data_IF_331851486158
#
_entry.id   IF_331851486158
#
_cell.length_a   1.000
_cell.length_b   1.000
_cell.length_c   1.000
_cell.angle_alpha   90.00
_cell.angle_beta   90.00
_cell.angle_gamma   90.00
#
_symmetry.space_group_name_H-M   'P 1'
#
loop_
_entity.id
_entity.type
_entity.pdbx_description
1 polymer ?
#
# COMPACT_ATOMS: atom_id res chain seq x y z
N UNK A 1 12.48 -29.84 -38.19
CA UNK A 1 11.60 -28.55 -37.29
C UNK A 1 11.03 -29.24 -36.09
N UNK A 2 12.08 -28.76 -35.01
CA UNK A 2 10.95 -29.05 -33.77
C UNK A 2 10.11 -28.56 -33.23
N UNK A 3 8.75 -29.03 -32.51
CA UNK A 3 7.93 -28.80 -32.08
C UNK A 3 7.84 -27.74 -31.00
N UNK A 4 8.08 -26.00 -31.07
CA UNK A 4 8.23 -24.73 -30.10
C UNK A 4 7.48 -25.23 -28.75
N UNK A 5 6.61 -26.54 -28.81
CA UNK A 5 5.97 -26.62 -27.32
C UNK A 5 6.85 -28.14 -26.81
N UNK A 6 7.58 -28.63 -27.83
CA UNK A 6 8.25 -29.87 -26.62
C UNK A 6 9.58 -29.00 -26.40
N UNK A 7 10.34 -28.12 -26.82
CA UNK A 7 11.63 -27.13 -26.28
C UNK A 7 10.71 -26.33 -25.03
N UNK A 8 10.01 -25.72 -24.81
CA UNK A 8 9.35 -24.84 -24.00
C UNK A 8 9.00 -25.97 -22.58
N UNK A 9 8.57 -27.14 -22.54
CA UNK A 9 8.36 -27.99 -22.12
C UNK A 9 9.81 -28.74 -21.33
N UNK A 10 10.69 -28.99 -22.07
CA UNK A 10 12.25 -29.38 -21.89
C UNK A 10 13.05 -28.19 -20.99
N UNK A 11 12.65 -26.68 -21.38
CA UNK A 11 13.41 -25.82 -20.61
C UNK A 11 12.91 -25.30 -19.50
N UNK A 12 11.40 -25.46 -18.70
CA UNK A 12 10.83 -25.34 -17.50
C UNK A 12 10.79 -26.84 -16.41
N UNK A 13 10.97 -28.10 -17.27
CA UNK A 13 11.37 -29.11 -16.53
C UNK A 13 12.83 -29.21 -16.10
N UNK A 14 14.08 -28.67 -16.93
CA UNK A 14 15.38 -28.09 -16.63
C UNK A 14 15.56 -27.19 -15.50
N UNK A 15 14.66 -26.00 -15.65
CA UNK A 15 14.76 -25.15 -14.25
C UNK A 15 14.26 -25.82 -13.26
N UNK A 16 13.11 -26.09 -12.97
CA UNK A 16 12.68 -27.22 -11.95
C UNK A 16 14.04 -28.18 -11.60
N UNK A 17 14.18 -28.69 -12.23
CA UNK A 17 15.51 -29.67 -11.99
C UNK A 17 16.93 -28.99 -10.89
N UNK A 18 17.31 -28.23 -11.64
CA UNK A 18 17.99 -27.51 -11.14
C UNK A 18 17.50 -26.20 -10.09
N UNK A 19 16.19 -25.83 -9.81
CA UNK A 19 16.39 -25.28 -8.62
C UNK A 19 16.02 -26.48 -6.98
N UNK A 20 15.58 -27.41 -7.78
CA UNK A 20 15.31 -28.70 -6.64
C UNK A 20 16.98 -29.44 -5.85
N UNK A 21 17.67 -29.06 -7.28
CA UNK A 21 18.92 -29.32 -7.10
C UNK A 21 19.63 -28.53 -6.16
N UNK A 22 19.35 -26.95 -6.30
CA UNK A 22 20.51 -26.34 -6.11
C UNK A 22 20.07 -25.59 -4.47
N UNK A 23 18.69 -26.42 -4.22
CA UNK A 23 18.10 -26.15 -2.68
C UNK A 23 18.42 -24.53 -2.46
N UNK A 24 18.02 -23.07 -3.27
CA UNK A 24 18.55 -22.30 -2.97
C UNK A 24 17.70 -21.48 -1.39
N UNK A 25 18.67 -21.24 0.11
CA UNK A 25 18.39 -20.54 0.63
C UNK A 25 17.01 -19.58 0.70
N UNK A 26 15.93 -19.95 0.89
CA UNK A 26 14.62 -19.11 0.39
C UNK A 26 14.09 -18.60 2.11
N UNK A 27 14.99 -18.48 2.92
CA UNK A 27 14.16 -17.72 4.19
C UNK A 27 12.47 -18.30 4.38
N UNK A 28 12.37 -19.60 3.88
CA UNK A 28 10.72 -19.98 4.38
C UNK A 28 10.03 -19.98 2.63
N UNK A 29 10.15 -19.13 1.72
CA UNK A 29 9.35 -19.52 0.68
C UNK A 29 9.25 -20.83 -0.07
N UNK A 30 8.46 -21.53 -0.73
CA UNK A 30 8.28 -22.50 -1.11
C UNK A 30 9.26 -22.45 -2.75
N UNK A 31 9.69 -23.54 -2.76
CA UNK A 31 10.05 -23.55 -4.70
C UNK A 31 9.25 -23.45 -5.33
N UNK A 32 7.87 -23.75 -5.29
CA UNK A 32 6.92 -24.02 -5.77
C UNK A 32 6.51 -22.28 -6.30
N UNK A 33 6.67 -21.71 -5.42
CA UNK A 33 5.99 -20.25 -5.56
C UNK A 33 6.98 -19.56 -6.47
N UNK A 34 8.97 -19.72 -6.15
CA UNK A 34 9.88 -18.93 -6.99
C UNK A 34 9.90 -19.52 -8.13
N UNK A 35 9.07 -20.91 -8.14
CA UNK A 35 9.00 -21.88 -9.56
C UNK A 35 8.16 -21.22 -10.50
N UNK A 36 6.79 -20.71 -9.89
CA UNK A 36 5.84 -20.38 -10.74
C UNK A 36 5.89 -18.72 -11.00
N UNK A 37 6.67 -18.33 -10.77
CA UNK A 37 7.02 -16.65 -10.27
C UNK A 37 8.11 -16.74 -11.87
N UNK A 38 8.76 -17.74 -11.81
CA UNK A 38 9.86 -17.34 -12.92
C UNK A 38 9.60 -18.02 -14.26
N UNK A 39 8.44 -19.43 -14.20
CA UNK A 39 8.23 -19.96 -15.41
C UNK A 39 7.72 -19.16 -16.72
N UNK A 40 6.79 -18.31 -16.35
CA UNK A 40 6.54 -17.03 -17.95
C UNK A 40 7.44 -17.15 -17.84
N UNK A 41 8.66 -16.81 -17.87
CA UNK A 41 9.82 -15.88 -18.63
C UNK A 41 10.48 -17.09 -19.19
N UNK A 42 10.71 -18.06 -19.14
CA UNK A 42 11.64 -19.01 -19.40
C UNK A 42 11.44 -19.24 -20.96
N UNK A 43 10.18 -19.11 -21.72
CA UNK A 43 10.10 -19.42 -23.29
C UNK A 43 10.95 -18.06 -23.65
N UNK A 44 10.67 -16.82 -23.14
CA UNK A 44 11.35 -15.50 -23.64
C UNK A 44 12.37 -15.51 -23.53
N UNK A 45 13.17 -16.39 -22.65
CA UNK A 45 14.51 -16.24 -22.65
C UNK A 45 14.91 -17.22 -23.50
N UNK A 46 14.49 -18.46 -24.03
CA UNK A 46 14.67 -19.20 -25.02
C UNK A 46 14.93 -18.41 -26.56
N UNK A 47 13.67 -17.91 -27.16
CA UNK A 47 13.44 -17.22 -27.94
C UNK A 47 14.89 -16.70 -28.33
N UNK A 48 15.60 -15.99 -27.82
CA UNK A 48 16.53 -15.06 -27.56
C UNK A 48 18.10 -15.73 -29.04
N UNK A 49 18.27 -15.46 -29.95
CA UNK A 49 19.22 -16.25 -30.81
C UNK A 49 20.86 -16.07 -29.62
N UNK A 50 21.38 -17.26 -29.77
CA UNK A 50 22.65 -17.32 -29.17
C UNK A 50 23.49 -16.51 -30.13
N UNK A 51 23.67 -16.52 -31.46
CA UNK A 51 24.20 -15.65 -32.28
C UNK A 51 24.15 -14.26 -32.02
N UNK A 52 23.34 -13.90 -31.86
CA UNK A 52 22.94 -12.17 -31.71
C UNK A 52 23.54 -11.52 -30.07
N UNK A 53 23.60 -13.16 -29.25
CA UNK A 53 24.04 -12.49 -28.08
C UNK A 53 25.52 -12.43 -28.07
N UNK A 54 26.23 -12.77 -28.65
CA UNK A 54 28.08 -13.01 -29.01
C UNK A 54 27.86 -11.31 -30.04
N UNK A 55 27.03 -10.59 -30.80
CA UNK A 55 27.25 -9.43 -31.46
C UNK A 55 27.44 -8.58 -30.95
N UNK A 56 26.61 -8.45 -29.12
CA UNK A 56 27.05 -7.21 -28.08
C UNK A 56 25.90 -6.44 -28.34
N UNK A 57 24.37 -6.17 -29.47
CA UNK A 57 24.22 -4.86 -29.60
C UNK A 57 22.84 -5.56 -28.69
N UNK A 58 23.09 -4.93 -27.68
CA UNK A 58 21.87 -4.84 -26.57
C UNK A 58 20.76 -4.05 -26.36
N UNK A 59 20.91 -3.18 -27.20
CA UNK A 59 20.30 -1.91 -27.37
C UNK A 59 19.40 -2.02 -28.12
N UNK A 60 19.02 -3.18 -28.98
CA UNK A 60 18.03 -3.87 -30.43
C UNK A 60 16.74 -3.83 -29.12
N UNK A 61 15.33 -3.83 -29.73
CA UNK A 61 14.01 -4.11 -29.10
C UNK A 61 13.86 -5.52 -28.62
N UNK A 62 14.47 -7.06 -29.28
CA UNK A 62 14.18 -7.81 -28.60
C UNK A 62 15.22 -7.96 -27.17
N UNK A 63 16.21 -7.35 -26.79
CA UNK A 63 17.10 -7.20 -25.59
C UNK A 63 16.62 -6.18 -24.50
N UNK A 64 16.35 -5.29 -25.19
CA UNK A 64 15.28 -4.46 -23.76
C UNK A 64 14.05 -5.04 -23.92
N UNK A 65 13.59 -5.33 -24.78
CA UNK A 65 11.94 -6.53 -23.91
C UNK A 65 12.97 -7.44 -23.10
N UNK A 66 13.57 -8.68 -23.13
CA UNK A 66 14.21 -9.11 -22.79
C UNK A 66 14.50 -8.87 -21.33
N UNK A 67 15.17 -7.98 -21.04
CA UNK A 67 15.58 -7.24 -20.03
C UNK A 67 14.69 -6.51 -18.57
N UNK A 68 13.45 -5.97 -20.04
CA UNK A 68 12.35 -5.71 -19.44
C UNK A 68 11.73 -6.64 -18.84
N UNK A 69 11.32 -7.75 -19.32
CA UNK A 69 11.01 -8.71 -18.34
C UNK A 69 11.73 -9.81 -17.62
N UNK A 70 12.91 -9.50 -17.74
CA UNK A 70 14.05 -10.18 -16.10
C UNK A 70 14.05 -8.91 -15.08
N UNK A 71 13.43 -7.51 -15.44
CA UNK A 71 13.48 -6.81 -14.40
C UNK A 71 12.23 -7.15 -14.07
N UNK A 72 10.88 -7.42 -14.19
CA UNK A 72 9.63 -8.12 -13.83
C UNK A 72 9.71 -9.61 -12.83
N UNK A 73 10.69 -10.11 -13.26
CA UNK A 73 10.77 -11.36 -12.87
C UNK A 73 11.53 -10.91 -10.83
N UNK A 74 12.70 -10.05 -11.13
CA UNK A 74 13.44 -9.28 -10.09
C UNK A 74 12.24 -8.81 -8.94
N UNK A 75 11.61 -8.02 -9.76
CA UNK A 75 10.37 -7.20 -8.90
C UNK A 75 9.70 -8.38 -7.87
N UNK A 76 9.62 -9.82 -8.77
CA UNK A 76 8.78 -10.74 -7.86
C UNK A 76 9.03 -11.17 -6.97
N UNK A 77 10.63 -11.67 -7.46
CA UNK A 77 11.10 -12.34 -6.72
C UNK A 77 11.60 -11.96 -5.56
N UNK A 78 11.68 -10.54 -5.31
CA UNK A 78 11.76 -9.45 -4.08
C UNK A 78 10.54 -9.64 -3.50
N UNK A 79 9.24 -9.33 -4.42
CA UNK A 79 7.64 -9.25 -3.77
C UNK A 79 7.45 -10.74 -2.57
N UNK A 80 8.21 -11.98 -3.00
CA UNK A 80 8.20 -13.39 -2.24
C UNK A 80 8.76 -13.05 -1.12
N UNK A 81 9.74 -12.19 -0.89
CA UNK A 81 10.10 -11.93 0.05
C UNK A 81 11.89 -12.56 0.52
N UNK A 82 12.21 -12.95 -0.83
CA UNK A 82 13.68 -13.57 -1.32
C UNK A 82 14.62 -12.63 -0.91
N UNK A 83 16.00 -12.93 -0.32
CA UNK A 83 17.26 -12.39 -0.24
C UNK A 83 17.73 -11.89 -1.51
N UNK A 84 18.31 -10.96 -1.80
CA UNK A 84 18.69 -10.55 -2.54
C UNK A 84 19.99 -11.36 -3.77
N UNK A 85 20.88 -12.09 -3.03
CA UNK A 85 21.63 -13.11 -3.36
C UNK A 85 20.91 -14.70 -3.99
N UNK A 86 19.73 -15.04 -3.12
CA UNK A 86 18.61 -16.14 -3.27
C UNK A 86 18.21 -15.75 -4.50
N UNK A 87 17.64 -14.27 -5.18
CA UNK A 87 17.31 -13.79 -6.00
C UNK A 87 17.87 -13.88 -7.81
N UNK A 88 19.27 -13.58 -6.97
CA UNK A 88 20.33 -13.54 -8.00
C UNK A 88 20.66 -15.00 -8.83
N UNK A 89 20.93 -15.86 -7.82
CA UNK A 89 21.07 -17.50 -7.57
C UNK A 89 19.72 -17.92 -8.75
N UNK A 90 18.36 -17.82 -8.35
CA UNK A 90 17.31 -18.17 -9.37
C UNK A 90 17.30 -17.74 -10.40
N UNK A 91 17.99 -16.54 -10.91
CA UNK A 91 17.80 -15.90 -12.27
C UNK A 91 19.00 -16.57 -12.73
N UNK A 92 20.31 -16.52 -12.48
CA UNK A 92 20.88 -17.36 -12.90
C UNK A 92 21.14 -18.87 -13.30
N UNK A 93 20.33 -19.62 -12.17
CA UNK A 93 19.71 -20.96 -12.47
C UNK A 93 18.61 -20.81 -14.21
N UNK A 94 17.85 -19.86 -14.02
CA UNK A 94 17.00 -19.48 -15.05
C UNK A 94 17.39 -19.36 -16.78
N UNK A 95 18.66 -18.52 -15.97
CA UNK A 95 19.41 -18.48 -17.78
C UNK A 95 19.91 -19.82 -17.72
N UNK A 96 20.63 -20.05 -16.86
CA UNK A 96 21.46 -22.04 -17.25
C UNK A 96 20.61 -22.94 -17.53
N UNK A 97 18.92 -23.06 -17.44
CA UNK A 97 17.86 -23.75 -17.69
C UNK A 97 17.75 -23.48 -19.56
N UNK A 98 18.68 -22.26 -19.74
CA UNK A 98 17.86 -22.03 -20.96
C UNK A 98 19.20 -22.56 -21.82
N UNK A 99 20.23 -22.09 -21.39
CA UNK A 99 22.35 -22.04 -21.76
C UNK A 99 22.54 -22.93 -21.39
N UNK A 100 22.87 -24.17 -20.95
CA UNK A 100 23.79 -24.92 -20.45
C UNK A 100 25.07 -24.26 -20.16
N UNK A 101 25.52 -24.03 -21.42
CA UNK A 101 27.00 -23.09 -21.83
C UNK A 101 26.93 -21.71 -21.41
N UNK A 102 25.95 -21.20 -20.62
CA UNK A 102 26.12 -19.60 -19.86
C UNK A 102 26.67 -19.50 -18.90
N UNK A 103 28.00 -19.11 -19.37
CA UNK A 103 28.95 -18.57 -17.93
C UNK A 103 28.88 -16.87 -17.67
N UNK A 104 27.94 -16.97 -16.40
CA UNK A 104 27.49 -15.96 -16.14
C UNK A 104 28.61 -14.85 -15.54
N UNK A 105 29.59 -14.98 -15.53
CA UNK A 105 30.39 -14.37 -14.92
C UNK A 105 31.42 -13.76 -16.28
N UNK A 106 31.26 -14.49 -17.06
CA UNK A 106 32.07 -14.68 -18.54
C UNK A 106 31.43 -13.45 -19.57
N UNK A 107 29.99 -14.29 -19.58
CA UNK A 107 29.04 -13.79 -20.82
C UNK A 107 28.22 -12.52 -20.33
N UNK A 108 28.81 -11.89 -21.55
CA UNK A 108 27.74 -10.39 -21.26
C UNK A 108 27.25 -10.46 -20.82
N UNK A 109 25.81 -11.29 -22.02
CA UNK A 109 24.38 -11.46 -21.94
C UNK A 109 24.04 -11.47 -20.63
N UNK A 110 24.40 -12.62 -20.20
CA UNK A 110 23.96 -13.01 -18.82
C UNK A 110 24.29 -12.02 -17.84
N UNK A 111 25.61 -11.04 -17.52
CA UNK A 111 25.95 -10.51 -16.52
C UNK A 111 24.65 -9.33 -16.87
N UNK A 112 24.18 -8.36 -18.15
CA UNK A 112 23.29 -7.87 -18.50
C UNK A 112 22.09 -8.31 -17.65
N UNK A 113 21.53 -9.60 -17.76
CA UNK A 113 19.88 -9.93 -17.70
C UNK A 113 20.54 -10.05 -15.90
N UNK A 114 21.01 -10.77 -15.27
CA UNK A 114 21.68 -10.60 -13.88
C UNK A 114 21.02 -9.29 -13.27
N UNK A 115 21.82 -7.92 -14.22
CA UNK A 115 21.76 -6.75 -13.51
C UNK A 115 20.33 -6.35 -13.78
N UNK A 116 19.95 -6.44 -14.82
CA UNK A 116 18.32 -6.33 -15.08
C UNK A 116 17.40 -6.95 -13.71
N UNK A 117 17.17 -8.16 -13.66
CA UNK A 117 16.53 -8.64 -12.28
C UNK A 117 17.38 -8.04 -10.93
N UNK A 118 18.54 -7.84 -10.86
CA UNK A 118 18.67 -6.97 -9.94
C UNK A 118 18.03 -5.63 -9.54
N UNK A 119 17.70 -4.89 -10.68
CA UNK A 119 17.05 -3.62 -10.45
C UNK A 119 15.78 -3.75 -10.27
N UNK A 120 14.97 -4.92 -11.10
CA UNK A 120 13.71 -5.01 -10.57
C UNK A 120 13.43 -5.63 -9.27
N UNK A 121 14.61 -6.06 -8.71
CA UNK A 121 14.84 -6.83 -7.11
C UNK A 121 14.98 -5.52 -6.12
N UNK A 122 15.47 -4.44 -6.65
CA UNK A 122 15.43 -3.20 -5.62
C UNK A 122 14.09 -2.52 -5.64
N UNK A 123 13.66 -2.43 -6.95
CA UNK A 123 12.28 -1.85 -7.38
C UNK A 123 11.52 -2.51 -6.39
N UNK A 124 11.37 -3.92 -6.40
CA UNK A 124 10.21 -4.74 -5.64
C UNK A 124 10.76 -4.48 -4.37
N UNK A 125 11.49 -4.11 -3.73
CA UNK A 125 11.93 -4.09 -2.22
C UNK A 125 11.37 -2.78 -2.12
N UNK A 126 11.26 -1.61 -2.73
CA UNK A 126 11.02 -0.27 -2.69
C UNK A 126 9.68 0.10 -2.56
N UNK A 127 8.75 -0.58 -3.08
CA UNK A 127 7.70 -1.24 -3.46
C UNK A 127 6.93 -1.45 -1.93
N UNK A 128 7.61 -2.04 -1.78
CA UNK A 128 7.26 -3.44 -0.45
C UNK A 128 7.68 -2.20 0.99
N UNK A 129 8.41 -1.74 0.87
CA UNK A 129 9.03 -0.90 2.11
C UNK A 129 7.91 0.42 2.46
N UNK A 130 7.48 0.84 0.98
CA UNK A 130 6.52 1.99 1.14
C UNK A 130 5.31 1.29 1.02
N UNK A 131 4.75 0.21 0.63
CA UNK A 131 3.44 -0.57 1.50
C UNK A 131 3.70 -0.65 2.76
N UNK A 132 4.56 -1.45 3.36
CA UNK A 132 4.77 -1.65 4.94
C UNK A 132 4.29 -0.11 5.35
N UNK A 133 5.11 0.92 5.00
CA UNK A 133 5.40 1.82 5.64
C UNK A 133 3.72 2.98 5.83
N UNK A 134 2.97 2.32 4.72
CA UNK A 134 1.66 3.05 4.51
C UNK A 134 0.70 2.45 5.00
N UNK A 135 0.72 0.90 4.99
CA UNK A 135 0.12 -0.13 6.06
C UNK A 135 0.20 0.20 7.48
N UNK A 136 1.69 0.31 7.98
CA UNK A 136 1.97 0.80 9.60
C UNK A 136 1.22 2.32 9.65
N UNK A 137 1.51 3.50 8.51
CA UNK A 137 0.70 4.80 9.03
C UNK A 137 -0.64 4.57 9.17
N UNK A 138 -1.23 3.83 8.39
CA UNK A 138 -2.92 3.75 8.32
C UNK A 138 -3.23 3.18 9.91
N UNK A 139 -2.27 1.86 10.18
CA UNK A 139 -2.86 1.14 11.41
C UNK A 139 -2.76 2.00 12.70
N UNK A 140 -2.19 3.07 13.07
CA UNK A 140 -1.96 4.43 13.44
C UNK A 140 -2.98 4.94 13.65
N UNK A 141 -3.87 5.08 12.63
CA UNK A 141 -5.03 6.22 12.52
C UNK A 141 -5.83 5.99 13.60
N UNK A 142 -5.58 5.97 15.35
CA UNK A 142 -6.62 5.15 15.88
C UNK A 142 -7.15 6.70 16.43
N UNK A 143 -8.46 6.89 16.99
CA UNK A 143 -9.34 8.36 17.57
C UNK A 143 -8.32 8.73 18.82
N UNK A 144 -7.57 9.15 18.80
CA UNK A 144 -6.97 9.90 20.45
C UNK A 144 -8.14 11.12 21.20
N UNK A 145 -7.66 10.38 22.32
CA UNK A 145 -9.04 11.10 23.63
C UNK A 145 -8.12 12.32 23.99
N UNK A 146 -8.67 12.92 23.84
CA UNK A 146 -7.81 14.80 24.47
C UNK A 146 -8.40 14.91 25.29
N UNK A 147 -9.84 15.19 25.90
CA UNK A 147 -9.88 15.42 26.87
C UNK A 147 -11.80 14.48 27.30
N UNK A 148 -12.22 14.81 28.48
CA UNK A 148 -13.44 14.14 29.06
C UNK A 148 -14.36 14.23 27.57
N UNK A 149 -13.98 15.19 26.83
CA UNK A 149 -15.43 15.27 25.79
C UNK A 149 -15.31 15.35 24.42
N UNK A 150 -13.69 15.01 23.95
CA UNK A 150 -12.80 15.60 23.13
C UNK A 150 -12.03 14.59 22.62
N UNK A 151 -12.54 13.64 21.03
CA UNK A 151 -12.00 12.85 20.37
C UNK A 151 -11.12 13.86 19.63
N UNK A 152 -9.85 13.44 19.14
CA UNK A 152 -9.28 14.06 17.61
C UNK A 152 -8.81 13.09 16.97
N UNK A 153 -8.94 12.91 15.72
CA UNK A 153 -8.48 11.90 14.51
C UNK A 153 -7.65 12.74 13.51
N UNK A 154 -5.82 12.46 14.08
CA UNK A 154 -4.92 13.08 13.37
C UNK A 154 -4.76 12.52 11.99
N UNK A 155 -4.83 12.61 10.70
CA UNK A 155 -4.72 11.52 9.64
C UNK A 155 -3.36 12.47 8.87
N UNK A 156 -2.16 11.38 8.95
CA UNK A 156 -1.32 11.43 8.20
C UNK A 156 -0.72 10.75 7.34
N UNK A 157 -0.04 10.87 5.97
CA UNK A 157 0.50 10.69 4.62
C UNK A 157 -0.50 10.83 3.43
N UNK A 158 -0.43 9.08 2.58
CA UNK A 158 -1.39 9.03 1.58
C UNK A 158 -2.19 7.86 1.54
N UNK A 159 -3.96 7.69 1.83
CA UNK A 159 -4.53 6.85 2.01
C UNK A 159 -5.21 6.42 1.10
N UNK A 160 -5.70 5.09 0.65
CA UNK A 160 -6.86 4.92 0.16
C UNK A 160 -8.62 5.47 0.61
N UNK A 161 -9.34 5.83 -0.40
CA UNK A 161 -11.01 6.20 0.48
C UNK A 161 -10.93 5.56 1.29
N UNK A 162 -11.25 3.87 1.13
CA UNK A 162 -11.81 3.40 1.94
C UNK A 162 -11.05 3.32 3.18
N UNK A 163 -9.98 3.09 3.53
CA UNK A 163 -8.59 3.02 5.29
C UNK A 163 -9.71 4.18 5.63
N UNK A 164 -9.28 5.74 4.97
CA UNK A 164 -10.03 7.25 5.71
C UNK A 164 -11.93 6.67 6.12
N UNK A 165 -12.52 6.15 5.43
CA UNK A 165 -13.69 5.90 5.67
C UNK A 165 -13.90 4.79 6.86
N UNK A 166 -12.98 4.10 7.16
CA UNK A 166 -12.83 3.06 8.38
C UNK A 166 -12.02 4.08 9.64
N UNK A 167 -11.30 4.50 9.11
CA UNK A 167 -10.61 5.54 10.49
C UNK A 167 -11.81 6.56 10.87
N UNK A 168 -12.96 7.17 9.83
CA UNK A 168 -14.06 7.88 10.17
C UNK A 168 -15.09 7.09 11.39
N UNK A 169 -15.07 5.96 10.80
CA UNK A 169 -15.94 4.75 11.36
C UNK A 169 -15.60 4.42 12.52
N UNK A 170 -13.83 4.84 12.47
CA UNK A 170 -13.63 4.23 14.68
C UNK A 170 -13.51 5.71 15.27
N UNK A 171 -13.86 6.84 14.39
CA UNK A 171 -13.97 7.40 15.24
C UNK A 171 -15.44 7.63 15.54
N UNK A 172 -16.40 7.49 14.71
CA UNK A 172 -17.69 7.44 15.41
C UNK A 172 -18.04 6.82 16.76
N UNK A 173 -17.20 4.82 16.59
CA UNK A 173 -17.41 4.48 17.60
C UNK A 173 -16.84 4.50 18.65
N UNK A 174 -15.79 5.51 18.56
CA UNK A 174 -15.23 5.73 19.97
C UNK A 174 -15.54 7.01 20.58
N UNK A 175 -16.48 8.04 19.78
CA UNK A 175 -17.06 8.88 20.36
C UNK A 175 -18.52 8.30 20.74
N UNK A 176 -19.16 7.16 20.29
CA UNK A 176 -20.41 6.75 21.20
C UNK A 176 -19.88 5.93 22.63
N UNK A 177 -18.76 5.03 22.37
CA UNK A 177 -18.61 4.11 23.44
C UNK A 177 -17.84 5.24 24.80
N UNK A 178 -17.20 6.34 24.47
CA UNK A 178 -17.20 7.48 25.98
C UNK A 178 -18.15 8.20 25.75
N UNK A 179 -19.30 8.60 25.23
CA UNK A 179 -20.27 9.65 24.99
C UNK A 179 -19.77 10.69 24.87
N UNK A 180 -18.54 11.22 23.99
CA UNK A 180 -18.13 11.90 23.68
C UNK A 180 -19.09 12.99 22.44
N UNK A 181 -19.09 14.38 22.65
CA UNK A 181 -19.79 15.29 21.89
C UNK A 181 -19.26 15.69 20.54
N UNK A 182 -18.18 15.65 20.71
CA UNK A 182 -16.84 16.55 19.90
C UNK A 182 -15.69 15.59 19.59
N UNK A 183 -15.64 16.58 18.30
CA UNK A 183 -14.23 15.17 17.28
C UNK A 183 -13.79 16.55 16.58
N UNK A 184 -12.19 16.31 16.61
CA UNK A 184 -11.90 17.22 16.21
C UNK A 184 -10.89 16.26 14.84
N UNK A 185 -10.94 16.41 13.58
CA UNK A 185 -10.46 15.93 12.21
C UNK A 185 -9.49 16.43 12.10
N UNK A 186 -7.88 16.54 12.24
CA UNK A 186 -6.84 16.95 11.26
C UNK A 186 -6.14 16.33 10.25
N UNK A 187 -6.28 17.23 9.01
CA UNK A 187 -6.23 17.00 7.60
C UNK A 187 -4.55 17.61 7.22
N UNK A 188 -4.20 18.26 7.95
CA UNK A 188 -3.00 19.20 7.90
C UNK A 188 -1.42 18.58 6.93
N UNK A 189 -1.66 16.78 7.89
CA UNK A 189 -0.78 15.99 7.44
C UNK A 189 -1.11 15.33 6.15
N UNK A 190 -2.45 15.06 5.46
CA UNK A 190 -2.92 14.27 4.70
C UNK A 190 -2.93 14.83 2.70
N UNK A 191 -1.93 14.24 2.54
CA UNK A 191 -1.76 14.30 1.05
C UNK A 191 -2.34 13.99 -0.03
N UNK A 192 -2.53 14.50 -1.10
CA UNK A 192 -2.95 14.20 -2.32
C UNK A 192 -4.89 14.18 -2.38
N UNK A 193 -5.58 15.36 -1.98
CA UNK A 193 -7.14 15.31 -1.82
C UNK A 193 -7.76 15.25 -3.37
N UNK A 194 -8.32 14.44 -3.11
CA UNK A 194 -9.14 14.08 -4.45
C UNK A 194 -10.60 13.60 -4.05
N UNK A 195 -11.69 14.03 -4.84
CA UNK A 195 -13.09 13.67 -4.77
C UNK A 195 -13.51 12.76 -3.74
N UNK A 196 -13.24 11.48 -3.99
CA UNK A 196 -13.67 10.22 -2.72
C UNK A 196 -12.85 10.19 -1.86
N UNK A 197 -11.48 11.07 -1.65
CA UNK A 197 -10.86 10.91 -0.16
C UNK A 197 -11.77 12.09 0.57
N UNK A 198 -12.37 13.13 -0.09
CA UNK A 198 -12.97 14.33 0.18
C UNK A 198 -14.49 13.47 1.17
N UNK A 199 -15.08 13.12 0.17
CA UNK A 199 -16.02 12.28 0.47
C UNK A 199 -16.13 11.53 2.01
N UNK A 200 -15.21 10.48 2.08
CA UNK A 200 -14.50 9.64 3.17
C UNK A 200 -14.43 10.73 4.19
N UNK A 201 -13.63 11.63 3.86
CA UNK A 201 -12.94 12.15 5.30
C UNK A 201 -14.07 13.38 6.13
N UNK A 202 -15.06 13.55 4.80
CA UNK A 202 -15.56 14.82 5.42
C UNK A 202 -16.99 14.19 6.14
N UNK A 203 -17.32 12.87 5.66
CA UNK A 203 -18.25 11.99 6.13
C UNK A 203 -18.39 12.02 7.80
N UNK A 204 -17.13 12.56 8.78
CA UNK A 204 -17.15 12.42 10.09
C UNK A 204 -17.86 13.34 10.35
N UNK A 205 -18.57 14.59 9.90
CA UNK A 205 -19.23 15.53 10.22
C UNK A 205 -21.00 14.86 10.64
N UNK A 206 -21.55 14.49 9.45
CA UNK A 206 -22.44 13.64 9.23
C UNK A 206 -22.53 12.80 10.98
N UNK A 207 -21.66 11.91 11.19
CA UNK A 207 -21.31 10.64 11.93
C UNK A 207 -21.48 11.19 13.50
N UNK A 208 -20.65 12.94 13.20
CA UNK A 208 -20.45 12.92 14.82
C UNK A 208 -22.03 13.97 15.20
N UNK A 209 -22.49 14.30 13.88
CA UNK A 209 -23.77 15.10 13.90
C UNK A 209 -25.32 14.14 14.33
N UNK A 210 -25.37 12.63 13.92
CA UNK A 210 -26.08 12.01 13.90
C UNK A 210 -25.74 11.06 15.71
N UNK A 211 -24.66 11.41 16.04
CA UNK A 211 -24.38 11.41 17.76
C UNK A 211 -24.87 12.04 18.38
N UNK A 212 -25.11 12.88 18.24
CA UNK A 212 -25.59 14.45 18.29
C UNK A 212 -24.19 15.36 18.86
N UNK A 213 -23.22 15.16 18.32
CA UNK A 213 -21.95 15.67 18.89
C UNK A 213 -21.59 16.82 17.45
N UNK A 214 -20.38 17.50 17.21
CA UNK A 214 -19.77 18.07 16.98
C UNK A 214 -18.76 17.70 16.08
N UNK A 215 -17.98 18.08 14.84
CA UNK A 215 -16.69 17.89 14.16
C UNK A 215 -16.30 19.35 13.63
N UNK A 216 -15.25 19.34 13.54
CA UNK A 216 -13.97 19.89 13.67
C UNK A 216 -12.95 19.93 12.88
N UNK A 217 -13.08 20.49 11.62
CA UNK A 217 -11.81 20.12 10.55
C UNK A 217 -10.90 21.51 10.90
N UNK A 218 -9.31 20.58 10.83
CA UNK A 218 -8.21 20.97 10.92
C UNK A 218 -7.64 21.38 9.55
N UNK A 219 -6.72 22.15 9.35
CA UNK A 219 -6.07 21.51 7.73
C UNK A 219 -6.25 21.89 6.58
N UNK A 220 -8.11 22.52 6.40
CA UNK A 220 -8.41 22.17 5.31
C UNK A 220 -8.07 23.54 4.14
N UNK A 221 -6.68 23.43 3.52
CA UNK A 221 -6.21 24.21 2.92
C UNK A 221 -7.24 23.88 1.06
N UNK A 222 -6.65 25.09 0.21
CA UNK A 222 -7.27 25.15 -1.06
C UNK A 222 -7.36 24.10 -1.53
N UNK A 223 -6.78 23.22 -1.98
CA UNK A 223 -6.40 21.76 -2.28
C UNK A 223 -7.76 20.87 -1.85
N UNK A 224 -8.08 20.93 -0.61
CA UNK A 224 -9.33 20.05 0.27
C UNK A 224 -10.72 20.67 -0.29
N UNK A 225 -10.23 21.97 -0.38
CA UNK A 225 -11.62 23.10 -1.02
C UNK A 225 -11.82 22.30 -2.22
N UNK A 226 -11.39 22.31 -2.75
CA UNK A 226 -11.23 21.95 -4.70
C UNK A 226 -11.99 20.52 -4.19
N UNK A 227 -11.15 19.64 -3.71
CA UNK A 227 -11.99 18.57 -3.59
C UNK A 227 -13.10 17.87 -3.09
N UNK A 228 -13.53 18.99 -2.00
CA UNK A 228 -14.70 19.04 -1.66
C UNK A 228 -15.96 19.97 -2.23
N UNK A 229 -15.42 20.85 -3.01
CA UNK A 229 -16.55 21.63 -4.32
C UNK A 229 -16.97 20.41 -5.29
N UNK A 230 -15.32 19.52 -5.52
CA UNK A 230 -15.79 18.21 -6.67
C UNK A 230 -16.76 17.55 -6.30
N UNK A 231 -17.13 17.16 -4.99
CA UNK A 231 -17.63 16.05 -3.91
C UNK A 231 -18.93 16.69 -3.83
N UNK A 232 -19.40 18.09 -4.31
CA UNK A 232 -20.30 18.78 -4.19
C UNK A 232 -20.86 19.02 -2.20
N UNK A 233 -19.43 18.94 -1.42
CA UNK A 233 -19.70 18.76 -0.14
C UNK A 233 -20.12 20.39 0.32
N UNK A 234 -20.61 20.97 1.36
CA UNK A 234 -20.84 22.25 1.58
C UNK A 234 -20.49 22.49 2.78
N UNK A 235 -18.79 23.01 2.39
CA UNK A 235 -18.27 23.33 3.38
C UNK A 235 -18.31 24.77 4.49
N UNK A 236 -19.26 25.44 3.93
CA UNK A 236 -19.93 26.55 4.57
C UNK A 236 -21.06 26.23 5.84
N UNK A 237 -21.79 24.98 5.88
CA UNK A 237 -21.93 24.17 7.04
C UNK A 237 -21.34 23.11 7.56
N UNK A 238 -19.44 22.78 7.80
CA UNK A 238 -18.48 22.34 8.33
C UNK A 238 -17.83 23.68 9.04
N UNK A 239 -17.63 23.09 10.66
CA UNK A 239 -16.45 23.60 11.16
C UNK A 239 -15.38 23.69 10.90
N UNK A 240 -14.60 24.24 10.46
CA UNK A 240 -13.36 24.72 10.19
C UNK A 240 -12.63 25.66 10.85
N UNK A 241 -11.47 25.44 11.60
CA UNK A 241 -10.49 25.95 12.17
C UNK A 241 -9.20 26.28 11.46
N UNK A 242 -8.65 27.13 11.47
CA UNK A 242 -7.13 27.48 11.13
C UNK A 242 -5.55 26.24 11.38
N UNK A 243 -6.32 25.73 12.62
CA UNK A 243 -5.03 25.08 12.95
C UNK A 243 -5.74 24.13 14.13
N UNK A 244 -4.83 23.64 14.65
CA UNK A 244 -5.41 21.93 15.61
C UNK A 244 -5.49 23.05 17.34
N UNK A 245 -4.70 24.09 17.49
CA UNK A 245 -4.55 24.90 18.42
C UNK A 245 -6.36 25.20 18.88
N UNK A 246 -6.22 26.26 18.06
CA UNK A 246 -7.82 26.93 18.00
C UNK A 246 -8.95 26.11 18.23
N UNK A 247 -9.06 24.79 16.80
CA UNK A 247 -9.86 23.82 17.41
C UNK A 247 -10.18 23.74 18.69
N UNK A 248 -9.19 22.96 19.48
CA UNK A 248 -8.92 22.83 20.91
C UNK A 248 -9.67 24.01 21.46
N UNK A 249 -8.86 24.93 21.49
CA UNK A 249 -9.50 25.90 22.35
C UNK A 249 -11.24 25.99 21.87
N UNK A 250 -11.75 25.95 20.83
CA UNK A 250 -12.96 26.37 20.29
C UNK A 250 -13.82 25.18 21.28
N UNK A 251 -13.72 24.08 21.22
CA UNK A 251 -13.61 22.58 21.55
C UNK A 251 -13.81 23.03 23.09
N UNK A 252 -13.00 23.37 23.73
CA UNK A 252 -12.92 23.22 25.31
C UNK A 252 -13.76 24.60 25.62
N UNK A 253 -13.93 25.74 24.86
CA UNK A 253 -14.97 26.71 25.07
C UNK A 253 -16.44 26.72 25.04
N UNK A 254 -16.56 25.31 24.54
CA UNK A 254 -18.35 24.85 23.53
C UNK A 254 -19.33 24.93 24.98
N UNK A 255 -19.98 25.54 24.97
CA UNK A 255 -21.28 25.77 25.93
C UNK A 255 -21.86 24.70 25.84
N UNK A 256 -21.80 23.88 25.05
CA UNK A 256 -22.13 22.32 25.65
C UNK A 256 -21.58 21.51 26.28
N UNK A 257 -20.35 21.69 26.49
CA UNK A 257 -19.70 20.77 27.62
C UNK A 257 -20.25 20.41 28.84
N UNK A 258 -21.33 21.75 29.33
CA UNK A 258 -21.75 21.46 30.99
C UNK A 258 -22.79 20.34 31.23
N UNK A 259 -23.01 20.03 29.63
CA UNK A 259 -24.19 18.50 29.42
C UNK A 259 -23.43 17.43 30.49
N UNK A 260 -24.81 16.75 31.09
CA UNK A 260 -23.84 15.29 31.84
C UNK A 260 -24.01 14.47 30.79
N UNK A 261 -22.82 13.55 30.53
CA UNK A 261 -22.77 12.03 29.60
C UNK A 261 -24.36 11.68 29.40
N UNK A 262 -24.57 11.38 28.07
CA UNK A 262 -25.48 10.70 27.49
C UNK A 262 -26.46 9.43 28.03
N UNK A 263 -25.61 9.23 28.89
CA UNK A 263 -25.90 7.78 29.51
C UNK A 263 -26.53 7.82 30.86
N UNK A 264 -25.89 8.96 31.03
CA UNK A 264 -27.01 10.00 32.40
C UNK A 264 -28.21 10.37 32.13
N UNK A 265 -28.19 11.07 31.07
CA UNK A 265 -30.01 11.51 30.53
C UNK A 265 -30.18 10.46 30.30
N UNK A 266 -30.28 9.55 29.38
CA UNK A 266 -31.10 8.29 29.21
C UNK A 266 -31.22 8.07 30.23
N UNK A 267 -30.56 7.25 31.56
CA UNK A 267 -30.86 6.79 32.87
C UNK A 267 -32.08 7.81 33.60
N UNK A 268 -31.45 8.93 33.43
CA UNK A 268 -32.44 10.08 33.91
C UNK A 268 -33.93 10.10 33.50
N UNK A 269 -33.83 9.74 32.30
CA UNK A 269 -35.32 9.99 31.32
C UNK A 269 -36.00 8.30 31.49
N UNK A 270 -35.69 7.39 31.75
CA UNK A 270 -35.76 5.84 31.76
C UNK A 270 -36.23 6.08 33.43
N UNK A 271 -35.07 6.31 34.36
CA UNK A 271 -35.98 6.50 35.55
C UNK A 271 -37.38 7.60 35.85
N UNK A 272 -37.33 8.39 35.01
CA UNK A 272 -39.15 9.29 34.89
C UNK A 272 -40.25 8.52 34.49
N UNK A 273 -39.82 7.07 33.43
CA UNK A 273 -40.97 6.21 32.79
C UNK A 273 -40.74 4.97 33.46
N UNK A 274 -40.33 4.46 34.49
CA UNK A 274 -40.00 3.37 35.26
C UNK A 274 -40.47 3.68 37.15
N UNK A 275 -41.58 3.31 37.13
CA UNK A 275 -42.56 3.56 38.55
C UNK A 275 -41.28 3.20 39.66
#
# INVERSE_FOLDING_TARGET
MADPKSETTSVTARFRAALEAATPATGGVSLDDVFAEVTPVLPLLSELPIEKRAGGDFESFEFRECFTVLTLVGRRLALLDLTPTTAVRVTRLALQSVDPSCEVDVEPFAQRAVAAAVEGFVLGREERVSQAAMERAASCLQPLRIDASIFALVISGTHEPAVLSDCVDALGRAMLDADVELAIVDLTQLSEPNRERAIAVFSADEIAKMLGGQCIFVGVDQRWRAAATDARIPLDALRIAPDLAVALEAALNSPDRATPPRKERWRALLARFLP
#
